data_IF_591558768555
#
_entry.id   IF_591558768555
#
_cell.length_a   1.000
_cell.length_b   1.000
_cell.length_c   1.000
_cell.angle_alpha   90.00
_cell.angle_beta   90.00
_cell.angle_gamma   90.00
#
_symmetry.space_group_name_H-M   'P 1'
#
loop_
_entity.id
_entity.type
_entity.pdbx_description
1 polymer ?
#
# COMPACT_ATOMS: atom_id res chain seq x y z
N UNK A 1 21.30 -10.90 -21.99
CA UNK A 1 21.51 -9.47 -23.15
C UNK A 1 21.29 -8.37 -22.21
N UNK A 2 22.85 -7.87 -21.64
CA UNK A 2 23.01 -6.80 -20.84
C UNK A 2 22.40 -5.57 -21.46
N UNK A 3 21.27 -4.96 -21.53
CA UNK A 3 20.97 -3.53 -21.76
C UNK A 3 21.89 -2.48 -20.89
N UNK A 4 22.85 -2.29 -21.13
CA UNK A 4 23.45 -1.13 -20.20
C UNK A 4 22.98 0.10 -21.17
N UNK A 5 21.49 0.34 -20.74
CA UNK A 5 21.28 1.67 -20.60
C UNK A 5 21.89 2.59 -19.52
N UNK A 6 22.07 3.64 -19.55
CA UNK A 6 22.77 4.53 -18.95
C UNK A 6 21.61 5.01 -17.93
N UNK A 7 21.39 4.26 -16.59
CA UNK A 7 20.33 5.11 -15.88
C UNK A 7 20.72 6.28 -14.99
N UNK A 8 20.03 7.37 -15.74
CA UNK A 8 20.05 8.39 -15.04
C UNK A 8 20.40 8.07 -13.35
N UNK A 9 20.74 8.58 -12.18
CA UNK A 9 20.93 8.59 -11.04
C UNK A 9 19.41 8.84 -10.64
N UNK A 10 19.51 8.44 -9.24
CA UNK A 10 17.98 8.74 -8.79
C UNK A 10 17.80 10.31 -8.30
N UNK A 11 18.80 11.12 -8.08
CA UNK A 11 18.63 12.41 -7.41
C UNK A 11 18.26 13.48 -9.06
N UNK A 12 19.22 12.78 -10.04
CA UNK A 12 18.72 13.13 -11.80
C UNK A 12 17.24 13.27 -11.99
N UNK A 13 17.11 11.94 -11.72
CA UNK A 13 15.10 11.91 -11.47
C UNK A 13 14.31 12.90 -10.80
N UNK A 14 14.98 12.65 -9.88
CA UNK A 14 13.62 13.83 -8.23
C UNK A 14 14.12 15.39 -8.88
N UNK A 15 15.33 15.61 -9.55
CA UNK A 15 15.96 16.91 -10.17
C UNK A 15 14.47 17.23 -11.40
N UNK A 16 14.57 15.90 -12.15
CA UNK A 16 13.56 16.00 -13.43
C UNK A 16 12.19 15.98 -13.15
N UNK A 17 11.61 15.64 -12.33
CA UNK A 17 10.29 15.60 -11.98
C UNK A 17 9.56 16.93 -11.52
N UNK A 18 11.00 17.95 -11.17
CA UNK A 18 10.54 19.09 -10.94
C UNK A 18 10.27 20.32 -11.98
N UNK A 19 10.59 19.76 -13.32
CA UNK A 19 10.71 20.16 -14.20
C UNK A 19 9.26 19.69 -15.62
N UNK A 20 8.38 19.03 -14.70
CA UNK A 20 6.91 19.10 -14.72
C UNK A 20 6.58 18.01 -16.31
N UNK A 21 7.91 17.37 -16.78
CA UNK A 21 7.95 16.88 -17.80
C UNK A 21 8.19 15.25 -18.13
N UNK A 22 8.89 14.99 -16.75
CA UNK A 22 9.42 13.56 -16.76
C UNK A 22 8.62 12.86 -15.41
N UNK A 23 8.35 11.84 -15.30
CA UNK A 23 7.77 11.14 -14.39
C UNK A 23 8.74 9.78 -13.67
N UNK A 24 9.22 9.67 -12.68
CA UNK A 24 9.62 8.49 -12.26
C UNK A 24 9.07 7.06 -12.11
N UNK A 25 9.76 5.87 -12.50
CA UNK A 25 9.83 4.81 -13.38
C UNK A 25 9.82 3.78 -11.63
N UNK A 26 8.61 3.72 -11.10
CA UNK A 26 8.87 2.75 -9.88
C UNK A 26 9.10 1.27 -9.72
N UNK A 27 9.82 0.61 -8.72
CA UNK A 27 9.97 -0.88 -9.15
C UNK A 27 9.31 -1.28 -7.79
N UNK A 28 9.32 -2.62 -7.09
CA UNK A 28 9.53 -2.92 -5.80
C UNK A 28 10.15 -2.41 -4.99
N UNK A 29 11.62 -1.70 -5.29
CA UNK A 29 12.62 -0.94 -3.84
C UNK A 29 11.81 0.13 -3.97
N UNK A 30 11.18 0.68 -4.69
CA UNK A 30 10.99 2.05 -4.99
C UNK A 30 10.24 2.86 -3.35
N UNK A 31 9.47 2.01 -2.99
CA UNK A 31 8.45 2.27 -2.23
C UNK A 31 8.81 0.81 -0.52
N UNK A 32 8.53 1.30 0.35
CA UNK A 32 8.49 0.42 1.46
C UNK A 32 6.85 0.24 2.09
N UNK A 33 7.02 -0.19 3.80
CA UNK A 33 5.87 -0.52 4.18
C UNK A 33 5.75 1.42 4.93
N UNK A 34 5.14 1.69 5.06
CA UNK A 34 4.74 3.00 5.59
C UNK A 34 5.97 4.68 4.56
N UNK A 35 6.68 3.92 3.61
CA UNK A 35 7.75 4.71 3.02
C UNK A 35 7.00 4.94 1.58
N UNK A 36 6.24 5.87 0.89
CA UNK A 36 5.73 5.63 -0.02
C UNK A 36 7.35 5.85 -1.59
N UNK A 37 8.21 6.17 -0.77
CA UNK A 37 9.37 7.07 -1.77
C UNK A 37 10.41 6.82 -1.18
N UNK A 38 11.77 5.87 -1.75
CA UNK A 38 13.05 5.20 -1.36
C UNK A 38 13.67 6.70 -1.73
N UNK A 39 13.60 7.12 -3.22
CA UNK A 39 14.36 8.13 -4.07
C UNK A 39 15.02 6.78 -4.97
N UNK A 40 14.30 5.22 -4.71
CA UNK A 40 15.29 4.45 -5.62
C UNK A 40 14.39 3.97 -6.97
N UNK A 41 14.49 4.41 -8.27
CA UNK A 41 13.87 4.29 -9.39
C UNK A 41 14.25 3.51 -10.34
N UNK A 42 13.64 2.85 -11.03
CA UNK A 42 14.13 1.96 -12.20
C UNK A 42 14.52 2.99 -13.53
N UNK A 43 13.64 3.92 -13.47
CA UNK A 43 14.03 4.41 -15.23
C UNK A 43 12.70 5.74 -14.89
N UNK A 44 12.82 7.05 -15.53
CA UNK A 44 11.99 8.19 -15.81
C UNK A 44 11.27 7.68 -16.70
N UNK A 45 10.28 8.53 -17.47
CA UNK A 45 9.51 8.52 -18.73
C UNK A 45 8.58 9.86 -18.85
N UNK A 46 8.92 10.05 -20.25
CA UNK A 46 7.93 11.47 -20.12
C UNK A 46 6.51 11.38 -19.98
N UNK A 47 6.18 12.25 -19.43
CA UNK A 47 4.36 11.70 -18.67
C UNK A 47 3.39 12.34 -19.89
N UNK A 48 3.39 12.79 -20.73
CA UNK A 48 2.38 12.96 -21.35
C UNK A 48 2.33 11.73 -22.72
N UNK A 49 3.77 10.96 -23.25
CA UNK A 49 3.98 9.90 -23.77
C UNK A 49 3.21 9.01 -22.77
N UNK A 50 3.51 8.63 -21.64
CA UNK A 50 2.89 7.78 -20.13
C UNK A 50 1.28 7.69 -20.02
N UNK A 51 1.39 9.14 -20.41
CA UNK A 51 -0.51 9.40 -20.12
C UNK A 51 -1.48 8.63 -21.23
N UNK A 52 -0.99 9.31 -22.48
CA UNK A 52 -1.39 8.78 -23.77
C UNK A 52 -1.81 6.99 -23.46
N UNK A 53 -0.40 6.77 -23.63
CA UNK A 53 0.01 5.15 -23.65
C UNK A 53 -1.26 4.54 -22.59
N UNK A 54 -1.00 4.75 -21.22
CA UNK A 54 -1.59 4.10 -20.37
C UNK A 54 -3.70 4.69 -20.65
N UNK A 55 -3.98 5.60 -21.47
CA UNK A 55 -5.39 5.93 -21.57
C UNK A 55 -5.21 4.68 -22.38
N UNK A 56 -4.87 4.64 -23.92
CA UNK A 56 -5.39 3.94 -25.02
C UNK A 56 -5.59 1.87 -24.30
N UNK A 57 -4.47 1.96 -23.05
CA UNK A 57 -4.06 0.65 -23.18
C UNK A 57 -5.58 0.88 -21.90
N UNK A 58 -6.17 1.39 -21.03
CA UNK A 58 -7.62 1.81 -20.14
C UNK A 58 -8.33 1.23 -21.22
N UNK A 59 -8.98 1.84 -22.26
CA UNK A 59 -9.65 2.25 -23.00
C UNK A 59 -9.93 0.73 -24.03
N UNK A 60 -8.41 -0.43 -24.25
CA UNK A 60 -8.42 -1.54 -24.84
C UNK A 60 -8.99 -2.62 -23.60
N UNK A 61 -8.36 -2.27 -21.84
CA UNK A 61 -8.50 -2.80 -21.31
C UNK A 61 -10.06 -3.04 -20.57
N UNK A 62 -10.98 -1.80 -20.87
CA UNK A 62 -12.51 -1.92 -20.28
C UNK A 62 -13.53 -2.59 -21.38
N UNK A 63 -12.58 -3.12 -22.61
CA UNK A 63 -13.57 -4.32 -23.18
C UNK A 63 -13.24 -6.00 -23.25
N UNK A 64 -12.74 -5.80 -22.14
CA UNK A 64 -12.09 -7.27 -21.33
C UNK A 64 -13.05 -7.93 -20.09
N UNK A 65 -14.15 -7.99 -20.13
CA UNK A 65 -14.63 -8.64 -18.76
C UNK A 65 -13.42 -9.21 -17.68
N UNK A 66 -12.37 -9.62 -17.75
CA UNK A 66 -11.49 -9.74 -16.45
C UNK A 66 -10.51 -8.81 -16.49
N UNK A 67 -11.06 -7.59 -16.87
CA UNK A 67 -9.98 -6.48 -16.57
C UNK A 67 -11.19 -5.61 -15.10
N UNK A 68 -10.01 -5.09 -13.91
CA UNK A 68 -10.74 -3.76 -13.52
C UNK A 68 -11.10 -2.93 -13.84
N UNK A 69 -10.75 -2.26 -15.37
CA UNK A 69 -11.97 -1.22 -16.24
C UNK A 69 -13.05 -1.71 -16.33
N UNK A 70 -13.51 -2.96 -16.86
CA UNK A 70 -14.63 -3.49 -17.32
C UNK A 70 -15.75 -3.00 -16.50
N UNK A 71 -15.89 -2.71 -15.28
CA UNK A 71 -17.28 -2.19 -14.22
C UNK A 71 -17.08 -0.99 -14.22
N UNK A 72 -15.91 -0.37 -14.77
CA UNK A 72 -16.16 1.20 -14.53
C UNK A 72 -16.61 2.16 -15.16
N UNK A 73 -17.88 3.33 -15.14
CA UNK A 73 -18.54 4.22 -15.89
C UNK A 73 -17.05 4.25 -16.93
N UNK A 74 -18.20 4.82 -17.74
CA UNK A 74 -17.54 5.46 -19.50
C UNK A 74 -17.02 6.69 -19.26
N UNK A 75 -17.60 7.61 -18.22
CA UNK A 75 -17.31 8.63 -17.80
C UNK A 75 -16.16 8.77 -17.53
N UNK A 76 -15.66 7.87 -16.36
CA UNK A 76 -14.40 7.98 -15.78
C UNK A 76 -13.29 7.44 -16.84
N UNK A 77 -13.87 6.14 -17.76
CA UNK A 77 -13.30 5.20 -18.44
C UNK A 77 -12.23 6.50 -19.68
N UNK A 78 -13.11 7.18 -19.94
CA UNK A 78 -13.06 7.88 -21.09
C UNK A 78 -12.20 9.26 -20.77
N UNK A 79 -12.12 9.80 -19.53
CA UNK A 79 -10.92 11.11 -18.94
C UNK A 79 -9.57 10.83 -18.51
N UNK A 80 -9.01 11.20 -19.41
CA UNK A 80 -7.43 11.02 -18.78
C UNK A 80 -7.32 11.72 -17.83
N UNK A 81 -7.74 12.41 -17.34
CA UNK A 81 -7.38 13.05 -16.12
C UNK A 81 -8.07 11.91 -14.64
N UNK A 82 -8.54 10.93 -14.79
CA UNK A 82 -8.78 9.83 -13.77
C UNK A 82 -8.07 8.54 -13.69
N UNK A 83 -6.74 8.58 -14.64
CA UNK A 83 -5.97 7.70 -14.74
C UNK A 83 -5.31 7.11 -13.94
N UNK A 84 -5.51 5.92 -13.12
CA UNK A 84 -4.47 5.60 -11.81
C UNK A 84 -3.38 6.44 -11.47
N UNK A 85 -2.43 6.33 -12.39
CA UNK A 85 -0.99 7.23 -12.30
C UNK A 85 -0.95 8.76 -12.32
N UNK A 86 -2.02 9.18 -11.81
CA UNK A 86 -2.13 10.50 -11.49
C UNK A 86 -2.90 10.87 -10.57
N UNK A 87 -2.93 10.29 -9.79
CA UNK A 87 -3.96 9.20 -8.26
C UNK A 87 -2.66 8.84 -7.33
N UNK A 88 -2.75 9.29 -5.95
CA UNK A 88 -1.95 8.09 -5.23
C UNK A 88 -3.12 7.12 -5.22
N UNK A 89 -2.16 5.45 -5.00
CA UNK A 89 -2.94 4.40 -4.89
C UNK A 89 -2.06 3.10 -4.22
N UNK A 90 -2.96 2.33 -4.04
CA UNK A 90 -2.15 1.18 -3.30
C UNK A 90 -0.77 0.78 -4.24
N UNK A 91 0.45 0.18 -3.44
CA UNK A 91 1.16 -0.71 -4.08
C UNK A 91 1.75 -1.34 -3.48
N UNK A 92 1.97 -2.46 -3.88
CA UNK A 92 2.76 -3.69 -3.54
C UNK A 92 4.56 -4.40 -3.80
N UNK A 93 4.95 -4.55 -3.35
CA UNK A 93 6.30 -5.20 -3.45
C UNK A 93 6.09 -6.89 -4.03
N UNK A 94 5.85 -7.35 -5.40
CA UNK A 94 6.31 -8.31 -5.92
C UNK A 94 7.07 -9.39 -5.12
N UNK A 95 8.29 -9.23 -5.50
CA UNK A 95 9.56 -10.23 -5.15
C UNK A 95 9.23 -9.53 -3.17
N UNK A 96 9.08 -11.06 -2.70
CA UNK A 96 8.87 -11.51 -0.72
C UNK A 96 10.55 -12.24 -1.06
N UNK A 97 11.86 -11.42 0.09
CA UNK A 97 12.65 -12.08 0.38
C UNK A 97 12.50 -12.94 2.11
N UNK A 98 13.00 -14.03 2.12
CA UNK A 98 12.74 -14.58 3.48
C UNK A 98 13.25 -14.19 4.41
N UNK A 99 14.19 -13.36 4.06
CA UNK A 99 14.74 -12.21 5.18
C UNK A 99 14.14 -11.27 5.93
N UNK A 100 13.22 -10.61 5.27
CA UNK A 100 12.36 -9.86 5.40
C UNK A 100 11.72 -9.33 6.27
N UNK A 101 11.63 -8.85 7.09
CA UNK A 101 11.08 -8.73 8.31
C UNK A 101 9.13 -8.67 8.11
N UNK A 102 8.78 -8.39 7.09
CA UNK A 102 7.68 -8.67 6.37
C UNK A 102 7.36 -9.59 5.20
N UNK A 103 6.44 -10.13 4.62
CA UNK A 103 6.64 -11.14 3.44
C UNK A 103 5.28 -10.29 3.02
N UNK A 104 4.08 -9.26 2.97
CA UNK A 104 3.32 -8.38 2.29
C UNK A 104 4.10 -7.07 2.80
N UNK A 105 5.11 -6.42 1.85
CA UNK A 105 4.96 -4.61 1.45
C UNK A 105 4.02 -4.36 0.53
N UNK A 106 3.60 -3.29 0.82
CA UNK A 106 2.50 -2.37 0.70
C UNK A 106 2.86 -0.63 1.08
N UNK A 107 2.28 -0.22 0.57
CA UNK A 107 2.15 1.48 0.57
C UNK A 107 1.01 2.37 -0.22
N UNK A 108 0.84 3.08 0.07
CA UNK A 108 -0.21 4.11 -0.69
C UNK A 108 1.41 5.07 -1.21
N UNK A 109 1.30 5.14 -2.87
CA UNK A 109 2.43 5.68 -3.32
C UNK A 109 2.15 6.74 -4.28
N UNK A 110 2.54 7.54 -4.42
CA UNK A 110 1.98 8.91 -5.09
C UNK A 110 1.35 8.74 -6.14
N UNK A 111 0.26 10.23 -6.93
CA UNK A 111 0.45 10.32 -8.22
C UNK A 111 1.76 10.57 -8.92
N UNK A 112 1.49 11.05 -10.17
CA UNK A 112 2.24 11.52 -11.38
C UNK A 112 3.52 10.33 -11.50
N UNK A 113 3.25 9.29 -11.14
CA UNK A 113 4.53 7.92 -10.99
C UNK A 113 3.80 7.11 -11.98
N UNK A 114 4.66 6.64 -12.70
CA UNK A 114 4.75 4.92 -13.50
C UNK A 114 5.59 3.90 -12.63
N UNK A 115 4.50 2.65 -12.85
CA UNK A 115 4.84 1.22 -11.81
C UNK A 115 5.23 0.22 -13.00
N UNK A 116 6.37 -0.75 -13.11
CA UNK A 116 6.49 -1.50 -13.57
C UNK A 116 5.89 -3.01 -12.80
N UNK A 117 5.93 -3.57 -13.67
CA UNK A 117 4.86 -5.35 -12.89
C UNK A 117 5.98 -5.74 -11.45
N UNK A 118 7.18 -5.34 -11.15
CA UNK A 118 7.43 -5.40 -9.93
C UNK A 118 6.99 -5.32 -8.72
N UNK A 119 5.97 -4.01 -9.16
CA UNK A 119 5.36 -2.98 -8.35
C UNK A 119 3.87 -3.57 -8.46
N UNK A 120 3.21 -4.46 -8.07
CA UNK A 120 1.58 -4.24 -8.47
C UNK A 120 1.07 -3.14 -8.02
N UNK A 121 -0.40 -2.55 -8.37
CA UNK A 121 -1.12 -1.63 -7.99
C UNK A 121 -2.70 -2.19 -7.75
N UNK A 122 -3.21 -1.55 -6.56
CA UNK A 122 -4.79 -1.74 -6.95
C UNK A 122 -5.58 -0.66 -7.53
N UNK A 123 -6.38 -0.68 -8.00
CA UNK A 123 -7.49 0.04 -8.34
C UNK A 123 -8.60 0.30 -7.54
N UNK A 124 -8.84 1.06 -7.16
CA UNK A 124 -10.23 1.64 -6.60
C UNK A 124 -11.13 1.97 -7.96
N UNK A 125 -12.03 0.41 -7.43
CA UNK A 125 -13.57 0.59 -9.05
C UNK A 125 -14.15 0.60 -8.31
N UNK A 126 -14.69 0.60 -7.11
CA UNK A 126 -15.53 1.09 -5.76
C UNK A 126 -15.04 1.35 -4.86
N UNK A 127 -16.00 1.99 -4.13
CA UNK A 127 -15.82 2.79 -2.69
C UNK A 127 -14.92 4.29 -2.73
N UNK A 128 -14.18 5.11 -1.75
CA UNK A 128 -14.41 5.92 -1.10
C UNK A 128 -12.75 6.04 -0.97
N UNK A 129 -12.28 6.92 -0.64
CA UNK A 129 -10.78 7.02 -0.48
C UNK A 129 -10.24 6.30 1.32
N UNK A 130 -11.60 6.60 1.99
CA UNK A 130 -11.72 5.88 3.23
C UNK A 130 -11.56 4.25 3.16
N UNK A 131 -12.22 3.90 2.01
CA UNK A 131 -12.17 2.77 1.93
C UNK A 131 -10.44 1.67 1.34
N UNK A 132 -9.81 2.87 0.70
CA UNK A 132 -8.43 2.69 0.42
C UNK A 132 -7.56 2.65 1.09
N UNK A 133 -8.24 3.46 2.03
CA UNK A 133 -7.29 3.54 3.86
C UNK A 133 -7.42 2.30 4.58
N UNK A 134 -8.91 2.07 4.68
CA UNK A 134 -9.27 0.83 5.31
C UNK A 134 -7.85 -0.53 5.16
N UNK A 135 -8.40 -0.64 3.47
CA UNK A 135 -7.87 -1.82 2.71
C UNK A 135 -6.17 -1.93 3.11
N UNK A 136 -5.72 -0.21 3.03
CA UNK A 136 -4.11 -0.23 3.25
C UNK A 136 -3.84 -0.63 4.59
N UNK A 137 -4.65 -0.18 5.28
CA UNK A 137 -4.39 -0.66 7.11
C UNK A 137 -4.03 -1.93 7.04
N UNK A 138 -5.36 -2.88 6.72
CA UNK A 138 -5.48 -4.05 7.26
C UNK A 138 -4.20 -4.69 5.96
N UNK A 139 -3.89 -4.66 4.95
CA UNK A 139 -2.82 -4.95 4.15
C UNK A 139 -1.10 -4.70 4.82
N UNK A 140 -1.41 -3.57 5.49
CA UNK A 140 -0.02 -3.21 6.47
C UNK A 140 0.50 -3.88 7.87
N UNK A 141 -1.16 -4.99 8.25
CA UNK A 141 -0.75 -5.45 9.29
C UNK A 141 -0.40 -6.45 9.42
N UNK A 142 0.39 -6.89 11.00
CA UNK A 142 0.84 -8.00 11.30
C UNK A 142 0.10 -9.16 11.59
N UNK A 143 -0.89 -8.53 11.84
CA UNK A 143 -2.32 -10.51 11.77
C UNK A 143 -2.41 -10.37 9.88
N UNK A 144 -2.62 -9.87 9.21
CA UNK A 144 -2.92 -10.41 7.51
C UNK A 144 -1.28 -10.70 6.82
N UNK A 145 0.17 -9.78 7.87
CA UNK A 145 0.93 -10.76 6.92
C UNK A 145 1.35 -12.11 7.55
N UNK A 146 1.19 -12.20 8.88
CA UNK A 146 0.92 -13.84 9.10
C UNK A 146 0.20 -14.66 8.62
N UNK A 147 -0.76 -14.16 7.78
CA UNK A 147 -1.23 -15.06 6.76
C UNK A 147 -1.00 -15.02 5.46
N UNK A 148 -0.48 -13.88 4.70
CA UNK A 148 0.58 -14.10 3.79
C UNK A 148 1.80 -15.20 3.77
N UNK A 149 2.29 -15.60 4.92
CA UNK A 149 3.80 -15.69 5.61
C UNK A 149 3.34 -17.37 5.77
N UNK A 150 1.85 -17.83 5.08
CA UNK A 150 1.39 -19.12 5.40
C UNK A 150 1.49 -19.69 3.95
N UNK A 151 1.27 -18.89 2.69
CA UNK A 151 0.73 -19.29 1.59
C UNK A 151 1.96 -19.09 0.86
N UNK A 152 2.72 -17.51 1.08
CA UNK A 152 3.74 -17.00 -0.15
C UNK A 152 4.81 -17.39 0.28
N UNK A 153 5.97 -18.02 -0.85
CA UNK A 153 7.17 -18.73 -0.33
C UNK A 153 8.25 -17.79 -1.31
N UNK A 154 7.91 -16.79 -2.40
CA UNK A 154 8.84 -15.79 -3.15
C UNK A 154 8.24 -14.77 -4.21
N UNK A 155 7.11 -14.92 -4.48
CA UNK A 155 6.74 -13.85 -5.32
C UNK A 155 4.68 -13.38 -4.30
N UNK A 156 4.85 -12.49 -4.40
CA UNK A 156 3.39 -12.04 -3.51
C UNK A 156 3.05 -11.93 -5.26
N UNK A 157 1.92 -12.27 -5.92
CA UNK A 157 1.18 -12.11 -6.76
C UNK A 157 -0.46 -12.13 -6.73
N UNK A 158 -1.39 -11.38 -7.62
CA UNK A 158 -2.62 -11.17 -7.41
C UNK A 158 -3.30 -12.56 -6.95
N UNK A 159 -2.90 -14.04 -8.09
CA UNK A 159 -3.67 -15.00 -7.31
C UNK A 159 -3.48 -14.86 -5.71
N UNK A 160 -2.14 -14.85 -5.25
CA UNK A 160 -1.97 -14.78 -3.52
C UNK A 160 -2.56 -14.06 -3.21
N UNK A 161 -2.83 -12.47 -3.47
CA UNK A 161 -3.54 -11.56 -2.82
C UNK A 161 -5.05 -12.00 -2.63
N UNK A 162 -5.53 -12.65 -4.17
CA UNK A 162 -6.89 -13.25 -4.05
C UNK A 162 -7.51 -14.14 -2.93
N UNK A 163 -6.19 -15.10 -2.45
CA UNK A 163 -6.66 -16.06 -1.63
C UNK A 163 -6.73 -15.08 0.21
N UNK A 164 -6.33 -13.87 0.50
CA UNK A 164 -6.23 -13.87 1.59
C UNK A 164 -7.54 -13.08 1.92
N UNK A 165 -8.12 -13.27 3.37
CA UNK A 165 -9.45 -12.64 3.59
C UNK A 165 -9.37 -11.30 4.25
N UNK A 166 -9.92 -10.58 3.92
CA UNK A 166 -10.01 -8.60 4.09
C UNK A 166 -11.21 -8.75 5.10
N UNK A 167 -11.64 -8.28 6.66
CA UNK A 167 -12.43 -8.29 7.35
C UNK A 167 -13.38 -7.47 6.80
N UNK A 168 -14.45 -7.33 6.79
CA UNK A 168 -15.42 -6.19 6.15
C UNK A 168 -16.24 -6.40 7.16
N UNK A 169 -16.40 -5.29 8.38
CA UNK A 169 -17.72 -5.11 9.23
C UNK A 169 -18.54 -4.49 9.13
N UNK A 170 -18.34 -3.49 7.89
CA UNK A 170 -19.07 -2.88 7.06
C UNK A 170 -19.14 -1.46 7.79
N UNK A 171 -19.78 -0.36 7.22
CA UNK A 171 -19.66 1.02 7.17
C UNK A 171 -20.35 1.48 8.70
N UNK A 172 -19.36 2.69 9.76
CA UNK A 172 -19.65 3.14 10.95
C UNK A 172 -19.06 2.21 11.75
N UNK A 173 -18.57 1.36 11.76
CA UNK A 173 -17.82 0.08 12.75
C UNK A 173 -16.47 0.63 13.60
N UNK A 174 -17.04 1.11 14.29
CA UNK A 174 -16.04 2.28 15.46
C UNK A 174 -14.10 1.55 15.09
N UNK A 175 -14.05 0.40 15.17
CA UNK A 175 -12.99 -0.36 14.68
C UNK A 175 -12.53 -0.30 13.53
N UNK A 176 -13.14 0.18 12.44
CA UNK A 176 -13.38 -0.10 11.26
C UNK A 176 -12.75 1.37 10.99
N UNK A 177 -13.80 2.84 11.76
CA UNK A 177 -13.12 3.86 11.34
C UNK A 177 -11.87 4.55 11.87
N UNK A 178 -11.28 3.59 12.95
CA UNK A 178 -10.04 3.43 13.62
C UNK A 178 -8.91 3.10 12.85
N UNK A 179 -9.18 1.82 12.10
CA UNK A 179 -8.31 1.69 10.80
C UNK A 179 -8.03 2.47 9.88
N UNK A 180 -9.48 3.72 9.43
CA UNK A 180 -9.07 4.16 7.98
C UNK A 180 -8.48 5.34 8.79
N UNK A 181 -8.53 5.80 10.19
CA UNK A 181 -7.80 7.24 10.67
C UNK A 181 -6.42 7.15 10.86
N UNK A 182 -6.13 5.83 11.38
CA UNK A 182 -4.32 5.28 11.65
C UNK A 182 -3.84 5.10 9.99
N UNK A 183 -4.32 4.27 9.37
CA UNK A 183 -3.71 4.01 8.01
C UNK A 183 -3.77 5.27 7.58
N UNK A 184 -4.44 6.58 7.64
CA UNK A 184 -4.54 7.57 6.71
C UNK A 184 -3.62 8.44 6.92
N UNK A 185 -3.86 8.21 8.51
CA UNK A 185 -2.76 9.19 8.77
C UNK A 185 -0.75 8.78 8.63
N UNK A 186 -0.73 7.60 8.91
CA UNK A 186 0.25 6.41 8.40
C UNK A 186 0.88 6.69 6.90
N UNK A 187 -0.10 6.83 6.03
CA UNK A 187 -0.08 6.90 4.42
C UNK A 187 0.05 8.17 3.96
N UNK A 188 -0.75 8.85 4.64
CA UNK A 188 -0.48 10.65 4.01
C UNK A 188 0.85 11.18 4.38
N UNK A 189 2.13 10.86 3.83
CA UNK A 189 2.96 11.27 4.80
C UNK A 189 3.52 12.97 4.52
N UNK A 190 3.29 13.32 3.22
CA UNK A 190 3.76 14.76 2.59
C UNK A 190 2.55 15.01 1.76
N UNK A 191 2.51 16.07 1.43
CA UNK A 191 1.54 17.33 0.46
C UNK A 191 1.47 16.48 -0.92
N UNK A 192 2.14 15.43 -1.53
CA UNK A 192 1.97 14.58 -2.46
C UNK A 192 0.34 13.88 -2.46
N UNK A 193 0.08 13.73 -0.59
CA UNK A 193 -1.08 13.07 -0.67
C UNK A 193 -2.18 14.30 -0.55
N UNK A 194 -2.41 15.88 -0.49
CA UNK A 194 -3.17 16.98 0.37
C UNK A 194 -4.45 16.14 -0.29
N UNK A 195 -5.07 16.42 -1.69
CA UNK A 195 -6.20 15.61 -2.39
C UNK A 195 -6.78 14.90 -1.67
N UNK A 196 -5.73 13.41 -1.64
CA UNK A 196 -6.24 12.05 -1.07
C UNK A 196 -6.71 12.26 0.33
N UNK A 197 -5.57 13.22 1.44
CA UNK A 197 -6.23 12.68 2.79
C UNK A 197 -7.20 13.29 2.99
N UNK A 198 -7.85 15.07 2.17
CA UNK A 198 -8.51 15.90 2.41
C UNK A 198 -10.06 14.98 2.27
N UNK A 199 -9.90 14.02 1.53
CA UNK A 199 -10.97 13.57 0.83
C UNK A 199 -11.31 12.13 2.04
N UNK A 200 -10.05 11.69 2.73
CA UNK A 200 -10.13 10.49 4.12
C UNK A 200 -10.87 11.54 5.08
N UNK A 201 -10.41 13.04 4.88
CA UNK A 201 -10.83 13.78 6.43
C UNK A 201 -9.33 14.19 7.31
N UNK A 202 -8.53 13.99 6.54
CA UNK A 202 -7.21 13.70 7.46
C UNK A 202 -6.34 14.78 6.91
N UNK A 203 -5.28 15.41 7.83
CA UNK A 203 -3.43 16.19 7.90
C UNK A 203 -3.00 15.24 7.02
N UNK A 204 -2.33 15.61 6.16
CA UNK A 204 -0.59 15.21 5.83
C UNK A 204 0.24 14.79 6.93
N UNK A 205 1.18 14.13 6.69
CA UNK A 205 2.13 14.31 7.89
C UNK A 205 2.41 14.24 9.38
N UNK A 206 0.86 13.91 9.51
CA UNK A 206 1.05 13.80 10.89
C UNK A 206 1.03 12.53 11.92
N UNK A 207 1.83 11.86 11.17
CA UNK A 207 2.64 10.30 11.99
C UNK A 207 3.94 10.19 11.31
N UNK A 208 4.66 11.68 10.96
CA UNK A 208 6.15 11.55 10.43
C UNK A 208 7.02 11.51 12.05
N UNK A 209 7.12 11.64 12.94
CA UNK A 209 7.53 11.73 14.43
C UNK A 209 7.50 9.78 14.36
N UNK A 210 8.79 9.26 14.65
CA UNK A 210 9.17 7.88 14.73
C UNK A 210 8.33 7.02 15.79
N UNK A 211 8.46 7.87 16.89
CA UNK A 211 7.94 6.68 18.07
C UNK A 211 6.21 7.23 17.91
N UNK A 212 5.86 8.01 17.72
CA UNK A 212 4.16 8.32 17.35
C UNK A 212 3.47 7.37 16.12
N UNK A 213 4.64 7.31 14.92
CA UNK A 213 4.52 6.25 13.63
C UNK A 213 4.40 4.97 14.59
N UNK A 214 5.53 4.63 14.93
CA UNK A 214 5.35 3.08 15.80
C UNK A 214 4.30 2.60 16.62
N UNK A 215 3.29 3.85 17.50
CA UNK A 215 2.59 3.08 17.99
C UNK A 215 1.46 3.57 17.88
N UNK A 216 1.18 4.18 16.23
CA UNK A 216 -0.03 4.21 15.61
C UNK A 216 0.40 2.36 14.59
N UNK A 217 1.39 1.64 14.58
CA UNK A 217 1.16 0.68 13.71
C UNK A 217 1.27 -0.13 14.61
N UNK A 218 1.28 0.00 16.03
CA UNK A 218 0.70 -0.82 17.23
C UNK A 218 -0.79 -0.69 17.11
N UNK A 219 -0.99 0.23 17.26
CA UNK A 219 -2.62 0.03 17.41
C UNK A 219 -3.50 -0.22 15.91
N UNK A 220 -2.61 -0.10 14.94
CA UNK A 220 -3.21 -0.51 13.43
C UNK A 220 -3.34 -2.04 13.81
N UNK A 221 -2.55 -3.11 13.98
CA UNK A 221 -2.06 -4.95 14.72
C UNK A 221 -3.28 -4.79 15.58
N UNK A 222 -3.76 -4.05 16.42
CA UNK A 222 -4.53 -4.04 17.48
C UNK A 222 -6.04 -3.98 16.76
N UNK A 223 -6.37 -3.26 16.06
CA UNK A 223 -7.41 -2.98 15.59
C UNK A 223 -8.09 -3.67 14.31
N UNK A 224 -7.12 -4.48 13.74
CA UNK A 224 -7.03 -5.51 12.53
C UNK A 224 -7.18 -6.30 13.49
N UNK A 225 -6.57 -7.43 14.27
CA UNK A 225 -6.71 -8.18 15.12
C UNK A 225 -8.31 -8.68 15.47
N UNK A 226 -8.69 -7.14 16.55
CA UNK A 226 -10.58 -7.15 16.53
C UNK A 226 -11.22 -7.63 15.74
N UNK A 227 -11.24 -6.31 14.45
CA UNK A 227 -11.89 -6.68 12.86
C UNK A 227 -11.29 -8.52 12.30
N UNK A 228 -10.42 -9.19 12.61
CA UNK A 228 -10.40 -10.46 12.36
C UNK A 228 -11.11 -11.72 13.30
N UNK A 229 -11.62 -10.83 15.11
CA UNK A 229 -12.22 -11.26 16.02
C UNK A 229 -10.99 -12.81 16.36
N UNK A 230 -9.67 -12.15 16.38
CA UNK A 230 -8.98 -12.78 17.27
C UNK A 230 -8.95 -12.63 19.02
N UNK A 231 -8.10 -13.40 19.61
CA UNK A 231 -8.30 -12.97 21.07
C UNK A 231 -6.52 -12.74 21.36
N UNK A 232 -6.36 -12.79 22.95
CA UNK A 232 -4.69 -12.44 23.09
C UNK A 232 -4.11 -13.77 22.63
N UNK A 233 -4.76 -14.65 23.13
CA UNK A 233 -4.09 -15.99 22.76
C UNK A 233 -3.66 -16.37 21.41
N UNK A 234 -4.71 -15.91 20.23
CA UNK A 234 -4.55 -16.17 18.80
C UNK A 234 -3.07 -14.85 19.06
N UNK A 235 -3.22 -13.71 19.17
CA UNK A 235 -2.05 -12.35 18.84
C UNK A 235 -0.65 -13.16 19.32
N UNK A 236 -0.48 -14.24 20.50
CA UNK A 236 0.65 -14.97 21.42
C UNK A 236 1.05 -15.49 19.92
N UNK A 237 0.02 -16.80 19.49
CA UNK A 237 0.25 -17.10 18.57
C UNK A 237 1.04 -16.77 17.36
N UNK A 238 0.28 -15.43 16.82
CA UNK A 238 0.73 -15.13 15.78
C UNK A 238 2.27 -14.18 16.15
N UNK A 239 2.45 -13.58 17.32
CA UNK A 239 3.76 -12.94 17.45
C UNK A 239 4.83 -13.71 17.49
N UNK A 240 5.07 -15.10 18.44
CA UNK A 240 5.89 -16.03 18.27
C UNK A 240 6.59 -16.68 17.39
N UNK A 241 5.09 -16.82 16.24
CA UNK A 241 5.31 -17.88 15.25
C UNK A 241 5.71 -17.39 14.10
N UNK A 242 5.52 -15.77 13.80
CA UNK A 242 5.85 -14.83 12.73
C UNK A 242 7.17 -14.78 12.25
N UNK A 243 8.34 -15.15 13.13
CA UNK A 243 9.88 -15.25 12.90
C UNK A 243 9.98 -16.57 13.25
N UNK A 244 9.54 -18.04 12.72
CA UNK A 244 9.35 -19.33 13.11
C UNK A 244 11.33 -19.83 13.45
N UNK A 245 12.27 -18.76 13.34
CA UNK A 245 13.53 -19.32 13.56
C UNK A 245 14.21 -17.81 15.10
N UNK A 246 13.47 -16.99 15.26
CA UNK A 246 13.26 -16.16 16.81
C UNK A 246 12.07 -16.00 17.52
N UNK A 247 11.13 -16.63 17.94
CA UNK A 247 9.88 -16.68 18.29
C UNK A 247 9.94 -14.97 19.35
N UNK A 248 11.07 -14.85 20.20
CA UNK A 248 11.38 -13.90 21.01
C UNK A 248 11.40 -12.33 20.14
N UNK A 249 11.68 -12.01 19.07
CA UNK A 249 11.98 -11.42 18.21
C UNK A 249 10.66 -10.09 18.12
N UNK A 250 9.51 -10.48 18.32
CA UNK A 250 8.46 -9.64 17.91
C UNK A 250 8.18 -9.52 19.42
N UNK A 251 8.79 -9.89 20.82
CA UNK A 251 7.93 -9.60 22.09
C UNK A 251 7.75 -8.46 22.29
N UNK A 252 8.52 -7.19 22.18
CA UNK A 252 8.25 -6.02 22.23
C UNK A 252 6.97 -5.39 21.92
N UNK A 253 6.53 -6.00 20.37
CA UNK A 253 5.68 -5.27 19.50
C UNK A 253 4.24 -6.19 19.74
N UNK A 254 4.35 -7.51 20.50
CA UNK A 254 3.39 -7.66 20.83
C UNK A 254 2.76 -7.21 22.30
N UNK A 255 3.60 -6.83 23.07
CA UNK A 255 3.40 -6.07 24.36
C UNK A 255 2.66 -4.94 23.98
N UNK A 256 2.77 -4.21 23.23
CA UNK A 256 2.30 -2.83 22.98
C UNK A 256 1.10 -2.86 22.39
N UNK A 257 1.25 -4.08 21.76
CA UNK A 257 -0.62 -4.41 20.87
C UNK A 257 -1.44 -4.79 21.25
N UNK A 258 -1.09 -5.76 22.36
CA UNK A 258 -1.81 -6.32 23.74
C UNK A 258 -2.12 -4.76 24.86
N UNK A 259 -1.29 -3.99 24.74
CA UNK A 259 -2.06 -2.58 25.58
C UNK A 259 -2.94 -1.43 24.84
N UNK A 260 -2.95 -1.81 23.60
CA UNK A 260 -3.93 -1.02 22.55
C UNK A 260 -5.48 -2.08 22.42
N UNK A 261 -4.83 -3.49 22.30
CA UNK A 261 -5.85 -4.45 22.43
C UNK A 261 -6.99 -4.39 23.37
N UNK A 262 -6.74 -4.03 24.61
CA UNK A 262 -7.52 -4.20 25.70
C UNK A 262 -8.20 -2.70 25.77
N UNK A 263 -8.16 -1.64 24.71
CA UNK A 263 -8.41 -0.53 25.11
C UNK A 263 -9.46 -0.26 24.00
N UNK A 264 -9.61 -1.02 23.28
CA UNK A 264 -10.42 -0.87 21.72
C UNK A 264 -11.85 -1.34 22.82
N UNK A 265 -13.02 -1.06 22.05
CA UNK A 265 -14.06 -1.56 22.43
C UNK A 265 -14.94 -2.40 22.09
#
# INVERSE_FOLDING_TARGET
MNDDGASASGNEIAQATTDGGLWPVYKGSSFNLWEPDTGIYYDSALAAEMISHLHNKRLSQRKKASSAFADQPTEITDDPATLPCRHPRIAFRNVTNPTNTRSFITALVPGELVIVHHAPYLVRVEGTPADEAYTLGVLSSMPLDWQVRRTVELNMTFEQLNLLSIPDPGLGHPVRDRVVEVAGRLGAVDDRFAEWAAEVGLPVGSANDAAAKQDLIHELDACVAHLYGLDEDDLEVIYTTFDGKRPDRYRHRLAAVLDHFRRLP
#
